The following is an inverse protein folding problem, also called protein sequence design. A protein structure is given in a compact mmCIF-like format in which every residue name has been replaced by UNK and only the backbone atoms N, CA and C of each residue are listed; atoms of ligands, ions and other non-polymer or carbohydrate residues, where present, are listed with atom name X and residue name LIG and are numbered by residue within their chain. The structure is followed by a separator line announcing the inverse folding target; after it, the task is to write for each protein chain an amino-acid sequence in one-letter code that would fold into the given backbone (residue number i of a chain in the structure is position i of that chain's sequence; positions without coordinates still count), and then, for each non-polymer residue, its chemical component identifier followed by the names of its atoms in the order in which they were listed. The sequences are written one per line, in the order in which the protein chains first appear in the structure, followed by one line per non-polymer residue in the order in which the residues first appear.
data_IF_423447230448
#
_entry.id   IF_423447230448
#
_cell.length_a   1.000
_cell.length_b   1.000
_cell.length_c   1.000
_cell.angle_alpha   90.00
_cell.angle_beta   90.00
_cell.angle_gamma   90.00
#
_symmetry.space_group_name_H-M   'P 1'
#
loop_
_entity.id
_entity.type
_entity.pdbx_description
1 polymer ?
#
# COMPACT_ATOMS: atom_id res chain seq x y z
N UNK A 1 -13.66 13.04 8.48
CA UNK A 1 -12.87 11.98 7.60
C UNK A 1 -11.81 12.01 8.15
N UNK A 2 -10.90 10.73 8.82
CA UNK A 2 -9.71 10.49 8.95
C UNK A 2 -8.82 10.39 8.52
N UNK A 3 -9.35 10.09 7.33
CA UNK A 3 -8.05 9.71 5.82
C UNK A 3 -7.97 10.92 4.77
N UNK A 4 -7.12 11.32 4.62
CA UNK A 4 -6.34 12.27 3.53
C UNK A 4 -5.51 12.17 2.75
N UNK A 5 -6.22 11.41 1.65
CA UNK A 5 -5.07 11.38 0.34
C UNK A 5 -3.94 12.58 0.15
N UNK A 6 -2.64 11.99 0.18
CA UNK A 6 -1.42 12.96 -0.28
C UNK A 6 -0.32 12.06 -0.84
N UNK A 7 0.59 12.98 -1.88
CA UNK A 7 1.85 12.25 -2.02
C UNK A 7 2.68 12.35 -0.73
N UNK A 8 3.42 11.65 -0.52
CA UNK A 8 4.39 11.54 0.24
C UNK A 8 5.74 11.19 -0.35
N UNK A 9 6.55 11.90 0.62
CA UNK A 9 8.18 11.07 0.06
C UNK A 9 8.26 9.73 1.09
N UNK A 10 8.70 8.81 0.11
CA UNK A 10 9.47 7.62 0.77
C UNK A 10 10.33 7.56 1.53
N UNK A 11 11.05 8.85 1.19
CA UNK A 11 12.27 8.85 2.16
C UNK A 11 12.38 9.20 3.15
N UNK A 12 11.12 10.25 3.79
CA UNK A 12 10.49 10.53 5.21
C UNK A 12 10.85 8.94 5.95
N UNK A 13 11.31 8.89 7.02
CA UNK A 13 11.44 7.70 7.85
C UNK A 13 10.15 7.97 8.95
N UNK A 14 9.37 6.57 9.06
CA UNK A 14 8.71 6.09 10.00
C UNK A 14 7.24 5.86 9.57
N UNK A 15 5.80 6.20 10.21
CA UNK A 15 4.85 6.19 9.98
C UNK A 15 4.27 4.68 9.62
N UNK A 16 2.93 4.39 8.86
CA UNK A 16 2.36 2.99 8.89
C UNK A 16 2.62 2.55 8.03
N UNK A 17 2.24 1.57 7.57
CA UNK A 17 1.86 1.01 5.68
C UNK A 17 1.33 0.05 5.88
N UNK A 18 0.71 0.07 4.78
CA UNK A 18 -0.18 -1.13 4.11
C UNK A 18 0.61 -1.75 3.51
N UNK A 19 0.30 -3.37 3.61
CA UNK A 19 0.87 -4.44 2.56
C UNK A 19 -0.08 -5.19 1.76
N UNK A 20 -0.20 -4.95 0.27
CA UNK A 20 -0.86 -5.49 -0.67
C UNK A 20 -0.52 -6.61 -1.46
N UNK A 21 -1.22 -6.98 -1.72
CA UNK A 21 -1.34 -8.71 -2.88
C UNK A 21 -2.23 -8.73 -3.68
N UNK A 22 -2.23 -8.81 -4.80
CA UNK A 22 -3.37 -8.32 -6.05
C UNK A 22 -4.55 -7.87 -5.87
N UNK A 23 -5.71 -8.45 -4.89
CA UNK A 23 -7.02 -7.50 -4.31
C UNK A 23 -6.96 -8.00 -2.95
N UNK A 24 -5.79 -8.10 -2.08
CA UNK A 24 -5.97 -8.43 -0.86
C UNK A 24 -5.12 -7.57 -0.17
N UNK A 25 -5.34 -7.47 1.13
CA UNK A 25 -4.71 -6.93 2.06
C UNK A 25 -4.57 -7.34 3.55
N UNK A 26 -3.35 -7.34 4.24
CA UNK A 26 -2.87 -7.97 5.10
C UNK A 26 -3.22 -7.05 6.19
N UNK A 27 -3.97 -8.55 7.13
CA UNK A 27 -3.61 -7.73 8.23
C UNK A 27 -3.93 -8.37 9.52
N UNK A 28 -4.09 -7.86 11.09
CA UNK A 28 -3.56 -9.17 12.03
C UNK A 28 -5.17 -8.35 13.10
N UNK A 29 -4.94 -8.87 14.25
CA UNK A 29 -5.95 -8.63 15.47
C UNK A 29 -6.63 -7.05 15.91
N UNK A 30 -4.99 -6.40 15.00
CA UNK A 30 -4.68 -4.87 15.17
C UNK A 30 -5.08 -3.89 14.30
N UNK A 31 -5.79 -4.62 13.23
CA UNK A 31 -5.92 -4.21 11.65
C UNK A 31 -4.98 -4.53 11.14
N UNK A 32 -5.15 -3.25 9.66
CA UNK A 32 -4.48 -3.40 8.38
C UNK A 32 -3.60 -2.57 8.54
N UNK A 33 -2.65 -1.64 9.55
CA UNK A 33 -1.91 -0.95 9.28
C UNK A 33 -0.47 -1.44 10.10
N UNK A 34 0.91 -1.78 10.31
CA UNK A 34 1.81 -2.00 10.30
C UNK A 34 2.58 -0.75 10.31
N UNK A 35 3.56 -0.87 11.32
CA UNK A 35 4.69 0.22 11.46
C UNK A 35 5.70 -0.44 10.27
N UNK A 36 5.87 0.78 9.38
CA UNK A 36 6.18 0.55 8.25
C UNK A 36 8.40 -0.26 8.17
N UNK A 37 8.78 0.26 9.19
CA UNK A 37 10.07 -0.08 9.67
C UNK A 37 9.80 -2.04 10.04
N UNK A 38 9.01 -2.07 10.81
CA UNK A 38 8.44 -3.30 10.81
C UNK A 38 8.36 -4.43 9.75
N UNK A 39 7.71 -4.16 9.00
CA UNK A 39 7.05 -4.67 7.57
C UNK A 39 8.89 -4.77 6.83
N UNK A 40 9.65 -3.45 6.51
CA UNK A 40 10.78 -3.37 5.90
C UNK A 40 11.88 -4.22 6.17
N UNK A 41 11.75 -4.96 7.51
CA UNK A 41 12.64 -6.37 8.26
C UNK A 41 12.40 -7.17 8.34
N UNK A 42 10.37 -7.37 7.79
CA UNK A 42 10.71 -9.15 7.15
C UNK A 42 11.08 -9.19 5.81
N UNK A 43 11.62 -10.77 5.84
CA UNK A 43 12.04 -10.85 4.76
C UNK A 43 10.46 -11.41 3.56
N UNK A 44 10.48 -10.46 3.01
CA UNK A 44 9.20 -10.04 2.30
C UNK A 44 9.39 -10.14 0.35
N UNK A 45 8.87 -10.72 -0.21
CA UNK A 45 9.15 -10.35 -1.50
C UNK A 45 8.41 -9.16 -1.76
N UNK A 46 9.21 -7.71 -1.91
CA UNK A 46 8.25 -6.84 -2.12
C UNK A 46 8.87 -6.32 -3.59
N UNK A 47 7.51 -5.59 -4.24
CA UNK A 47 7.73 -5.26 -5.33
C UNK A 47 8.77 -3.59 -5.43
N UNK A 48 9.67 -3.49 -6.08
CA UNK A 48 10.44 -2.71 -5.84
C UNK A 48 10.03 -0.79 -5.67
N UNK A 49 8.58 -0.79 -6.00
CA UNK A 49 8.39 0.52 -5.64
C UNK A 49 7.47 0.43 -4.29
N UNK A 50 7.36 1.34 -3.43
CA UNK A 50 6.69 2.28 -2.52
C UNK A 50 6.28 3.35 -2.91
N UNK A 51 4.74 3.11 -2.29
CA UNK A 51 3.80 4.41 -2.39
C UNK A 51 3.85 4.87 -1.30
N UNK A 52 3.90 6.62 -1.42
CA UNK A 52 3.34 7.12 -0.10
C UNK A 52 2.05 7.94 -0.63
N UNK A 53 0.97 6.97 0.50
CA UNK A 53 -0.51 7.11 -0.03
C UNK A 53 -1.11 8.56 0.29
N UNK A 54 -0.72 8.78 1.82
CA UNK A 54 -1.38 10.06 2.60
C UNK A 54 -1.51 9.35 3.70
N UNK A 55 -2.38 10.95 4.41
CA UNK A 55 -2.39 10.47 6.21
C UNK A 55 -4.18 9.65 6.83
N UNK A 56 -3.30 9.08 7.82
CA UNK A 56 -4.74 8.38 8.41
C UNK A 56 -4.31 9.14 9.83
N UNK A 57 -5.65 9.45 10.55
CA UNK A 57 -5.91 10.23 11.75
C UNK A 57 -4.52 11.04 11.99
N UNK A 58 -4.30 11.70 10.56
CA UNK A 58 -2.84 12.04 11.38
C UNK A 58 -1.22 12.11 10.90
N UNK A 59 -1.43 10.39 11.07
CA UNK A 59 -0.11 9.68 10.55
C UNK A 59 -0.03 9.01 9.14
N UNK A 60 1.31 9.53 8.64
CA UNK A 60 1.83 9.19 7.46
C UNK A 60 1.56 7.58 6.90
N UNK A 61 1.24 7.26 6.19
CA UNK A 61 0.63 5.92 5.06
C UNK A 61 1.02 5.86 4.19
N UNK A 62 1.37 4.07 3.98
CA UNK A 62 2.58 4.39 2.78
C UNK A 62 2.05 2.85 2.50
N UNK A 63 2.54 2.50 1.27
CA UNK A 63 1.57 1.24 0.16
C UNK A 63 2.95 -0.07 0.03
N UNK A 64 3.13 -0.70 0.65
CA UNK A 64 4.51 -1.88 -0.05
C UNK A 64 3.49 -2.89 -0.98
N UNK A 65 4.03 -3.40 -1.67
CA UNK A 65 3.17 -4.95 -2.47
C UNK A 65 4.28 -6.05 -2.25
N UNK A 66 3.42 -7.02 -2.67
CA UNK A 66 4.10 -8.80 -2.91
C UNK A 66 3.67 -9.27 -4.16
N UNK A 67 4.35 -9.50 -4.57
CA UNK A 67 4.40 -10.54 -5.63
C UNK A 67 3.64 -12.01 -5.62
N UNK A 68 3.43 -12.26 -4.16
CA UNK A 68 2.66 -13.52 -3.54
C UNK A 68 2.46 -13.02 -2.31
N UNK A 69 1.38 -14.14 -1.48
CA UNK A 69 0.90 -13.50 -0.47
C UNK A 69 2.07 -14.44 0.44
N UNK A 70 2.57 -13.74 1.55
CA UNK A 70 3.12 -14.28 2.52
C UNK A 70 2.28 -14.77 3.63
N UNK A 71 3.37 -15.58 4.55
CA UNK A 71 3.00 -15.95 6.27
C UNK A 71 3.75 -15.14 6.92
N UNK A 72 3.07 -14.19 7.82
CA UNK A 72 3.03 -13.66 8.74
C UNK A 72 2.39 -14.12 10.27
N UNK A 73 3.08 -14.48 11.46
CA UNK A 73 1.98 -14.78 12.40
C UNK A 73 1.43 -13.80 12.83
N UNK A 74 0.08 -14.94 13.34
CA UNK A 74 -0.93 -14.11 13.54
C UNK A 74 -1.66 -12.85 12.34
N UNK A 75 -1.08 -12.98 11.31
CA UNK A 75 -1.77 -12.36 10.06
C UNK A 75 -2.24 -13.28 9.26
N UNK A 76 -3.68 -12.60 9.11
CA UNK A 76 -4.19 -13.04 7.23
C UNK A 76 -4.46 -12.19 6.36
N UNK A 77 -4.82 -12.50 4.75
CA UNK A 77 -4.80 -11.74 3.61
C UNK A 77 -6.19 -11.90 3.97
N UNK A 78 -6.82 -10.39 3.67
CA UNK A 78 -8.18 -10.80 3.52
C UNK A 78 -8.36 -9.40 2.15
N UNK A 79 -9.47 -9.76 1.91
CA UNK A 79 -10.13 -8.99 0.47
C UNK A 79 -10.61 -7.56 0.31
N UNK A 80 -10.57 -6.35 0.12
CA UNK A 80 -10.98 -5.08 0.31
C UNK A 80 -12.59 -5.48 0.48
N UNK A 81 -13.29 -6.32 -0.40
CA UNK A 81 -14.43 -6.45 0.10
C UNK A 81 -14.70 -6.95 1.63
N UNK A 82 -13.91 -7.80 1.88
CA UNK A 82 -14.06 -8.38 3.51
C UNK A 82 -13.87 -7.49 4.38
N UNK A 83 -13.12 -6.34 4.14
CA UNK A 83 -12.67 -5.25 4.52
C UNK A 83 -13.67 -4.39 4.81
N UNK A 84 -14.65 -4.37 3.69
CA UNK A 84 -15.73 -3.39 3.32
C UNK A 84 -17.24 -3.42 4.67
N UNK A 85 -16.82 -5.25 4.83
CA UNK A 85 -17.84 -5.51 5.37
C UNK A 85 -18.07 -5.58 6.83
N UNK A 86 -16.47 -5.67 7.62
CA UNK A 86 -16.32 -5.74 8.47
C UNK A 86 -15.38 -4.18 9.46
N UNK A 87 -15.36 -3.62 8.78
CA UNK A 87 -14.13 -1.98 8.79
C UNK A 87 -15.40 -0.68 8.84
N UNK A 88 -14.74 0.23 9.35
CA UNK A 88 -15.45 1.58 9.29
C UNK A 88 -15.24 2.08 7.71
N UNK A 89 -15.87 3.03 7.23
CA UNK A 89 -15.83 4.10 6.30
C UNK A 89 -14.72 4.71 6.19
N UNK A 90 -13.66 5.04 7.04
CA UNK A 90 -12.76 5.93 6.80
C UNK A 90 -11.43 4.48 6.49
N UNK A 91 -11.91 3.52 6.87
CA UNK A 91 -10.22 1.95 6.86
C UNK A 91 -11.00 1.31 5.26
N UNK A 92 -12.02 1.43 4.61
CA UNK A 92 -12.49 1.45 3.58
C UNK A 92 -11.88 2.07 2.42
N UNK A 93 -12.26 3.65 2.92
CA UNK A 93 -12.00 4.91 2.22
C UNK A 93 -10.34 4.81 1.24
N UNK A 94 -9.34 4.42 2.77
CA UNK A 94 -8.06 4.42 2.87
C UNK A 94 -7.39 3.16 1.51
N UNK A 95 -8.22 1.94 2.31
CA UNK A 95 -7.99 0.97 1.32
C UNK A 95 -8.18 0.45 0.20
N UNK A 96 -9.32 1.27 -0.04
CA UNK A 96 -9.83 1.67 -1.67
C UNK A 96 -8.90 2.33 -2.64
N UNK A 97 -8.52 3.37 -2.19
CA UNK A 97 -7.47 4.38 -2.89
C UNK A 97 -6.15 3.57 -2.69
N UNK A 98 -5.72 3.10 -1.59
CA UNK A 98 -4.75 1.97 -1.49
C UNK A 98 -4.54 0.81 -2.84
N UNK A 99 -5.61 0.12 -3.18
CA UNK A 99 -5.77 -0.65 -4.06
C UNK A 99 -5.98 -0.27 -5.68
N UNK A 100 -6.35 1.63 -5.69
CA UNK A 100 -6.16 2.02 -6.91
C UNK A 100 -4.88 2.30 -7.35
N UNK A 101 -3.65 2.92 -6.01
CA UNK A 101 -2.49 3.15 -6.60
C UNK A 101 -1.85 2.00 -6.76
N UNK A 102 -2.19 0.66 -6.19
CA UNK A 102 -1.52 -0.51 -6.64
C UNK A 102 -1.46 -0.94 -8.14
N UNK A 103 -3.02 -0.69 -8.50
CA UNK A 103 -3.47 -1.01 -10.06
C UNK A 103 -2.84 -0.32 -10.65
N UNK A 104 -2.68 1.00 -10.59
CA UNK A 104 -2.03 2.00 -11.18
C UNK A 104 -0.61 1.82 -11.17
N UNK A 105 0.26 1.60 -10.21
CA UNK A 105 1.56 1.06 -10.16
C UNK A 105 2.05 -0.25 -11.24
N UNK A 106 0.99 -1.20 -11.08
CA UNK A 106 1.07 -2.60 -11.63
C UNK A 106 1.44 -2.49 -13.19
N UNK A 107 -0.10 -1.67 -13.57
CA UNK A 107 -0.03 -0.82 -15.01
C UNK A 107 0.74 -0.61 -15.52
N UNK A 108 1.46 0.42 -15.24
CA UNK A 108 2.44 1.53 -15.54
C UNK A 108 4.10 1.45 -15.32
N UNK A 109 4.26 -0.28 -14.91
CA UNK A 109 5.73 -0.55 -15.17
C UNK A 109 6.38 -0.37 -16.68
N UNK A 110 5.94 -0.56 -17.60
CA UNK A 110 6.15 0.02 -19.18
C UNK A 110 5.91 0.87 -19.52
N UNK A 111 6.41 1.24 -20.35
CA UNK A 111 5.71 2.18 -21.44
C UNK A 111 5.02 1.66 -22.81
N UNK A 112 3.39 2.19 -22.43
CA UNK A 112 2.75 1.54 -23.62
C UNK A 112 3.15 2.12 -25.13
N UNK A 113 3.94 2.76 -25.24
CA UNK A 113 4.16 3.48 -26.48
C UNK A 113 4.99 2.80 -26.73
N UNK A 114 6.67 2.12 -26.04
CA UNK A 114 7.82 1.82 -26.82
C UNK A 114 7.94 0.18 -25.95
N UNK A 115 7.12 0.06 -24.66
CA UNK A 115 7.35 -1.41 -23.80
C UNK A 115 8.45 -1.32 -22.79
N UNK A 116 9.58 0.10 -22.76
CA UNK A 116 10.87 0.21 -22.29
C UNK A 116 10.12 -0.07 -20.84
N UNK A 117 10.92 0.34 -19.81
CA UNK A 117 10.50 0.03 -17.92
C UNK A 117 10.68 1.62 -18.02
N UNK A 118 9.66 2.00 -17.30
CA UNK A 118 9.10 3.56 -16.78
C UNK A 118 9.86 3.64 -15.33
N UNK A 119 9.77 4.44 -14.76
CA UNK A 119 10.45 5.08 -13.52
C UNK A 119 9.95 6.27 -12.50
N UNK A 120 9.39 6.06 -12.15
CA UNK A 120 8.51 7.24 -11.02
C UNK A 120 9.11 8.48 -10.99
N UNK A 121 8.38 9.20 -11.31
CA UNK A 121 9.09 10.40 -11.37
C UNK A 121 8.86 11.12 -9.90
N UNK A 122 10.26 12.20 -9.31
CA UNK A 122 10.13 12.45 -8.43
C UNK A 122 9.13 13.46 -7.56
N UNK A 123 8.38 13.75 -6.61
CA UNK A 123 7.38 14.13 -6.16
C UNK A 123 6.21 14.24 -7.29
N UNK A 124 5.66 13.44 -7.80
CA UNK A 124 5.12 13.49 -8.54
C UNK A 124 3.94 11.88 -8.74
N UNK A 125 2.79 11.49 -9.18
CA UNK A 125 2.04 10.25 -8.98
C UNK A 125 2.37 10.12 -10.55
N UNK A 126 3.16 9.52 -11.48
CA UNK A 126 3.72 9.72 -12.54
C UNK A 126 4.76 8.57 -13.07
N UNK A 127 5.17 8.04 -13.88
CA UNK A 127 6.06 7.22 -14.14
C UNK A 127 6.84 7.38 -15.60
#
# INVERSE_FOLDING_TARGET
MSWKPSLLDTAEPGGWCLLHCEQHFLGDANGVLFPREWLKKQDLPLLETEHGIGHFKGDAVYLLQVDRPVELPGCQWQSLRQWMMQGDADTFALLGYAAQIAVWAAHNRFCGSCGNPMQQVAGERAM
#
